data_IF_930322873863
#
_entry.id   IF_930322873863
#
_cell.length_a   1.000
_cell.length_b   1.000
_cell.length_c   1.000
_cell.angle_alpha   90.00
_cell.angle_beta   90.00
_cell.angle_gamma   90.00
#
_symmetry.space_group_name_H-M   'P 1'
#
loop_
_entity.id
_entity.type
_entity.pdbx_description
1 polymer ?
#
# COMPACT_ATOMS: atom_id res chain seq x y z
N UNK A 1 -1.21 0.15 8.09
CA UNK A 1 -2.18 -1.44 6.96
C UNK A 1 -0.50 -2.26 7.88
N UNK A 2 -0.86 -3.21 9.16
CA UNK A 2 -0.68 -4.35 9.49
C UNK A 2 -0.11 -5.22 8.29
N UNK A 3 0.78 -5.89 7.12
CA UNK A 3 0.62 -7.19 6.54
C UNK A 3 -0.17 -6.51 5.11
N UNK A 4 -0.18 -4.93 4.62
CA UNK A 4 -0.26 -5.04 3.21
C UNK A 4 0.66 -4.84 2.10
N UNK A 5 0.65 -5.82 1.51
CA UNK A 5 1.51 -5.93 0.03
C UNK A 5 1.87 -7.19 -0.32
N UNK A 6 2.57 -7.62 -0.63
CA UNK A 6 3.10 -8.81 -1.24
C UNK A 6 3.94 -9.42 0.55
N UNK A 7 3.36 -10.40 0.78
CA UNK A 7 3.42 -11.20 2.03
C UNK A 7 4.59 -11.78 2.08
N UNK A 8 4.99 -12.40 0.83
CA UNK A 8 6.26 -13.15 0.57
C UNK A 8 7.51 -12.21 0.99
N UNK A 9 7.73 -11.00 0.76
CA UNK A 9 8.64 -10.40 0.62
C UNK A 9 8.63 -9.64 2.09
N UNK A 10 7.61 -9.86 3.54
CA UNK A 10 7.55 -9.88 4.64
C UNK A 10 9.13 -10.18 5.38
N UNK A 11 9.93 -9.68 6.42
CA UNK A 11 10.75 -10.40 7.12
C UNK A 11 10.78 -11.60 7.60
N UNK A 12 9.50 -11.62 8.00
CA UNK A 12 8.99 -12.90 8.62
C UNK A 12 9.13 -14.58 8.04
N UNK A 13 9.02 -13.97 6.52
CA UNK A 13 9.06 -15.44 5.79
C UNK A 13 10.41 -15.17 4.55
N UNK A 14 11.77 -14.39 5.76
CA UNK A 14 12.61 -14.67 4.87
C UNK A 14 13.67 -16.19 4.96
N UNK A 15 13.20 -17.02 6.28
CA UNK A 15 13.83 -18.48 6.15
C UNK A 15 12.99 -19.10 5.32
N UNK A 16 11.77 -18.83 4.84
CA UNK A 16 10.64 -19.86 3.99
C UNK A 16 11.38 -19.41 2.38
N UNK A 17 11.84 -17.87 2.40
CA UNK A 17 12.21 -17.14 0.93
C UNK A 17 13.93 -18.09 0.18
N UNK A 18 14.24 -18.10 1.61
CA UNK A 18 15.99 -18.21 1.54
C UNK A 18 15.89 -19.85 1.29
N UNK A 19 14.99 -20.71 1.73
CA UNK A 19 14.82 -22.39 1.73
C UNK A 19 14.65 -22.59 0.69
N UNK A 20 13.46 -21.53 -0.29
CA UNK A 20 12.53 -22.12 -1.48
C UNK A 20 11.27 -23.53 -1.01
N UNK A 21 10.87 -23.30 0.49
CA UNK A 21 9.85 -24.15 1.30
C UNK A 21 9.32 -23.21 1.99
N UNK A 22 8.34 -24.14 1.90
CA UNK A 22 6.75 -23.21 3.21
C UNK A 22 5.56 -22.29 2.08
N UNK A 23 5.90 -22.39 0.60
CA UNK A 23 4.38 -21.78 0.37
C UNK A 23 5.11 -22.09 -1.36
N UNK A 24 3.83 -21.70 -2.22
CA UNK A 24 3.98 -21.63 -3.17
C UNK A 24 3.64 -20.16 -4.21
N UNK A 25 3.90 -20.08 -5.54
CA UNK A 25 3.69 -18.81 -6.27
C UNK A 25 3.27 -19.70 -7.27
N UNK A 26 2.23 -19.56 -8.15
CA UNK A 26 1.11 -20.41 -8.97
C UNK A 26 1.60 -18.62 -10.28
N UNK A 27 2.61 -18.65 -11.24
CA UNK A 27 2.56 -17.62 -12.14
C UNK A 27 3.35 -16.24 -11.65
N UNK A 28 2.82 -15.09 -11.89
CA UNK A 28 3.80 -14.14 -10.98
C UNK A 28 2.68 -13.03 -10.59
N UNK A 29 3.57 -12.40 -9.21
CA UNK A 29 2.72 -11.55 -8.52
C UNK A 29 2.81 -10.20 -8.64
N UNK A 30 2.65 -10.08 -10.50
CA UNK A 30 3.24 -8.15 -10.64
C UNK A 30 1.99 -7.30 -10.04
N UNK A 31 0.70 -7.66 -10.00
CA UNK A 31 -0.14 -6.81 -9.57
C UNK A 31 -0.12 -6.39 -7.53
N UNK A 32 0.25 -8.15 -7.26
CA UNK A 32 0.74 -7.92 -5.65
C UNK A 32 2.11 -6.67 -5.46
N UNK A 33 3.08 -6.63 -6.38
CA UNK A 33 4.09 -6.37 -6.15
C UNK A 33 3.62 -4.37 -6.70
N UNK A 34 3.00 -4.32 -7.29
CA UNK A 34 2.47 -2.85 -7.62
C UNK A 34 1.56 -2.58 -5.96
N UNK A 35 1.12 -3.01 -6.12
CA UNK A 35 0.22 -3.16 -4.53
C UNK A 35 1.33 -2.70 -3.26
N UNK A 36 1.98 -4.20 -2.91
CA UNK A 36 3.28 -3.37 -2.45
C UNK A 36 3.67 -1.49 -2.36
N UNK A 37 4.16 -1.58 -3.79
CA UNK A 37 5.08 -0.37 -3.92
C UNK A 37 4.67 0.91 -3.97
N UNK A 38 3.51 1.18 -5.00
CA UNK A 38 2.35 2.12 -5.38
C UNK A 38 1.09 2.00 -5.13
N UNK A 39 0.32 1.52 -3.63
CA UNK A 39 -0.54 1.87 -2.92
C UNK A 39 -0.44 2.27 -1.43
N UNK A 40 -1.23 2.84 -1.25
CA UNK A 40 -1.84 3.28 0.63
C UNK A 40 -2.84 3.77 0.70
N UNK A 41 -3.41 3.62 1.69
CA UNK A 41 -5.02 4.07 1.81
C UNK A 41 -5.12 4.89 2.89
N UNK A 42 -5.96 5.55 2.67
CA UNK A 42 -7.05 6.75 3.81
C UNK A 42 -8.15 5.96 4.48
N UNK A 43 -8.34 6.56 5.73
CA UNK A 43 -9.33 6.36 6.68
C UNK A 43 -10.60 7.05 6.06
N UNK A 44 -11.54 6.45 6.26
CA UNK A 44 -13.19 6.75 5.60
C UNK A 44 -13.92 6.10 6.89
N UNK A 45 -13.88 6.58 7.88
CA UNK A 45 -14.73 5.64 9.03
C UNK A 45 -15.77 6.79 9.09
N UNK A 46 -17.04 6.00 9.43
CA UNK A 46 -18.48 6.81 9.12
C UNK A 46 -18.65 8.19 10.05
N UNK A 47 -17.31 7.69 11.78
CA UNK A 47 -17.52 8.86 12.53
C UNK A 47 -16.79 10.42 11.55
N UNK A 48 -16.24 9.80 10.75
CA UNK A 48 -15.37 10.98 10.10
C UNK A 48 -16.77 12.52 9.47
N UNK A 49 -16.15 13.61 10.20
CA UNK A 49 -16.55 14.93 9.63
C UNK A 49 -16.42 15.36 8.23
N UNK A 50 -17.66 15.89 7.86
CA UNK A 50 -17.17 16.38 6.42
C UNK A 50 -15.71 17.30 6.46
N UNK A 51 -15.79 17.92 7.19
CA UNK A 51 -14.39 19.24 7.59
C UNK A 51 -13.24 18.29 7.22
N UNK A 52 -13.40 16.76 8.00
CA UNK A 52 -12.03 16.38 8.27
C UNK A 52 -11.79 15.64 6.57
N UNK A 53 -12.59 15.38 6.07
CA UNK A 53 -12.75 14.78 4.32
C UNK A 53 -12.24 15.93 3.94
N UNK A 54 -13.11 16.59 3.78
CA UNK A 54 -12.47 18.50 2.86
C UNK A 54 -11.00 18.57 3.53
N UNK A 55 -10.38 18.61 4.22
CA UNK A 55 -9.10 18.93 4.71
C UNK A 55 -7.70 17.77 4.12
N UNK A 56 -8.68 15.87 4.31
CA UNK A 56 -7.60 15.28 3.26
C UNK A 56 -7.80 15.47 2.15
N UNK A 57 -8.90 15.85 1.52
CA UNK A 57 -8.92 16.31 0.18
C UNK A 57 -8.22 17.63 -0.36
N UNK A 58 -8.03 18.60 0.15
CA UNK A 58 -7.48 19.11 0.06
C UNK A 58 -5.54 19.30 0.02
N UNK A 59 -5.15 18.45 1.08
CA UNK A 59 -3.75 18.08 1.03
C UNK A 59 -3.56 17.19 -0.09
N UNK A 60 -4.32 16.51 -0.86
CA UNK A 60 -4.34 15.49 -2.20
C UNK A 60 -3.93 16.19 -3.30
N UNK A 61 -5.06 17.13 -3.06
CA UNK A 61 -4.79 18.19 -4.34
C UNK A 61 -3.51 18.98 -4.13
N UNK A 62 -2.89 19.56 -3.34
CA UNK A 62 -2.16 20.41 -2.98
C UNK A 62 -0.62 19.62 -3.48
N UNK A 63 -0.48 18.48 -2.76
CA UNK A 63 0.32 17.32 -3.67
C UNK A 63 0.64 16.64 -4.86
N UNK A 64 -0.98 16.71 -5.20
CA UNK A 64 -0.54 16.10 -6.66
C UNK A 64 -0.36 17.72 -7.93
N UNK A 65 -1.05 18.90 -7.21
CA UNK A 65 -0.20 20.05 -7.95
C UNK A 65 1.29 20.55 -7.98
N UNK A 66 1.84 20.11 -6.68
CA UNK A 66 2.88 21.03 -6.88
C UNK A 66 3.97 19.71 -6.96
N UNK A 67 3.50 19.10 -7.62
CA UNK A 67 4.06 17.86 -8.66
C UNK A 67 4.36 18.17 -10.77
N UNK A 68 3.32 19.05 -10.16
CA UNK A 68 3.33 19.39 -11.82
C UNK A 68 4.29 20.45 -12.77
N UNK A 69 4.83 21.02 -11.65
CA UNK A 69 5.95 22.15 -11.52
C UNK A 69 7.19 22.15 -11.39
N UNK A 70 7.63 21.10 -10.85
CA UNK A 70 8.99 20.72 -10.14
C UNK A 70 9.57 19.72 -10.77
#
# INVERSE_FOLDING_TARGET
MLFAGNLIKHPCFDNMRLTKSGYRVSGTLENTDMIMNQTFWIGVYPGMTEEMVKYMVKVIREFTQRRIFG
#
